data_IF_261557894210
#
_entry.id   IF_261557894210
#
_cell.length_a   1.000
_cell.length_b   1.000
_cell.length_c   1.000
_cell.angle_alpha   90.00
_cell.angle_beta   90.00
_cell.angle_gamma   90.00
#
_symmetry.space_group_name_H-M   'P 1'
#
loop_
_entity.id
_entity.type
_entity.pdbx_description
1 polymer ?
#
# COMPACT_ATOMS: atom_id res chain seq x y z
N UNK A 1 -10.59 -17.04 5.31
CA UNK A 1 -10.27 -17.80 5.77
C UNK A 1 -9.04 -17.47 6.16
N UNK A 2 -8.32 -17.62 7.28
CA UNK A 2 -7.40 -17.30 8.00
C UNK A 2 -6.08 -18.45 7.65
N UNK A 3 -5.38 -18.91 6.95
CA UNK A 3 -4.37 -19.80 7.05
C UNK A 3 -4.08 -19.93 8.42
N UNK A 4 -4.31 -20.82 9.15
CA UNK A 4 -3.66 -21.26 10.35
C UNK A 4 -2.30 -22.00 9.62
N UNK A 5 -1.45 -21.38 9.36
CA UNK A 5 0.26 -21.67 9.48
C UNK A 5 -0.09 -22.24 11.21
N UNK A 6 0.45 -23.62 10.94
CA UNK A 6 1.19 -24.33 12.27
C UNK A 6 2.47 -23.44 12.36
N UNK A 7 2.11 -22.82 13.47
CA UNK A 7 3.38 -21.77 14.43
C UNK A 7 5.14 -22.53 14.20
N UNK A 8 6.07 -22.62 13.73
CA UNK A 8 7.04 -23.08 14.01
C UNK A 8 7.44 -23.37 14.84
N UNK A 9 8.17 -24.57 14.99
CA UNK A 9 8.68 -24.98 16.22
C UNK A 9 10.14 -23.45 16.83
N UNK A 10 9.84 -23.40 18.17
CA UNK A 10 10.76 -22.04 18.65
C UNK A 10 12.20 -22.74 18.30
N UNK A 11 12.89 -23.66 18.12
CA UNK A 11 13.96 -23.60 17.47
C UNK A 11 14.43 -23.27 16.23
N UNK A 12 13.40 -23.01 15.52
CA UNK A 12 13.37 -22.56 14.04
C UNK A 12 13.08 -21.46 14.13
N UNK A 13 12.69 -20.64 15.08
CA UNK A 13 12.46 -18.94 15.31
C UNK A 13 13.82 -18.48 15.54
N UNK A 14 14.66 -19.85 17.03
CA UNK A 14 16.09 -18.90 17.39
C UNK A 14 16.94 -18.97 16.63
N UNK A 15 17.05 -19.88 15.37
CA UNK A 15 17.84 -20.16 14.04
C UNK A 15 17.65 -18.81 13.30
N UNK A 16 16.49 -18.03 12.96
CA UNK A 16 15.94 -16.99 12.25
C UNK A 16 16.56 -16.16 12.78
N UNK A 17 16.55 -15.79 14.13
CA UNK A 17 16.96 -14.58 15.02
C UNK A 17 18.65 -14.16 15.01
N UNK A 18 19.00 -15.69 14.71
CA UNK A 18 20.93 -15.51 15.00
C UNK A 18 21.24 -15.50 13.75
N UNK A 19 20.65 -15.70 12.18
CA UNK A 19 20.92 -16.26 10.72
C UNK A 19 21.27 -14.93 10.36
N UNK A 20 21.19 -13.73 10.72
CA UNK A 20 21.97 -12.46 10.11
C UNK A 20 23.36 -12.48 10.67
N UNK A 21 23.21 -12.56 12.10
CA UNK A 21 24.88 -12.29 13.02
C UNK A 21 25.72 -13.55 12.28
N UNK A 22 24.97 -14.72 12.26
CA UNK A 22 25.79 -15.78 11.62
C UNK A 22 26.50 -15.66 10.21
N UNK A 23 25.82 -15.54 9.53
CA UNK A 23 25.80 -14.39 8.16
C UNK A 23 27.22 -13.51 7.86
N UNK A 24 27.17 -12.28 8.98
CA UNK A 24 27.77 -11.32 9.04
C UNK A 24 28.95 -11.52 9.78
N UNK A 25 29.50 -12.39 10.64
CA UNK A 25 29.97 -13.23 11.24
C UNK A 25 31.30 -13.69 9.88
N UNK A 26 30.49 -14.78 9.01
CA UNK A 26 31.12 -15.40 8.27
C UNK A 26 31.49 -16.85 8.59
N UNK A 27 30.93 -17.35 10.10
CA UNK A 27 30.80 -18.53 10.51
C UNK A 27 29.86 -19.35 10.61
N UNK A 28 30.22 -20.93 10.47
CA UNK A 28 28.53 -21.74 10.10
C UNK A 28 28.02 -21.31 11.48
N UNK A 29 26.71 -21.64 11.30
CA UNK A 29 25.73 -22.08 12.62
C UNK A 29 26.57 -22.40 13.77
N UNK A 30 27.01 -21.95 15.15
CA UNK A 30 27.14 -22.62 16.12
C UNK A 30 26.22 -23.39 16.35
N UNK A 31 26.37 -24.90 17.17
CA UNK A 31 25.10 -26.00 17.59
C UNK A 31 24.48 -25.02 18.76
N UNK A 32 25.29 -23.84 20.00
CA UNK A 32 25.11 -23.75 21.02
C UNK A 32 24.25 -22.66 20.89
N UNK A 33 23.71 -22.09 19.88
CA UNK A 33 23.09 -20.80 19.72
C UNK A 33 22.05 -20.87 20.55
N UNK A 34 21.34 -20.38 21.74
CA UNK A 34 20.16 -20.13 21.98
C UNK A 34 19.77 -18.61 22.61
N UNK A 35 18.15 -18.58 23.37
CA UNK A 35 18.23 -17.80 24.06
C UNK A 35 18.10 -18.20 25.58
N UNK A 36 18.22 -17.38 26.49
CA UNK A 36 18.41 -17.26 28.03
C UNK A 36 16.51 -18.28 28.21
N UNK A 37 16.65 -19.39 28.66
CA UNK A 37 15.43 -19.73 28.96
C UNK A 37 14.50 -18.63 29.82
N UNK A 38 13.29 -18.71 29.42
CA UNK A 38 12.82 -17.80 29.53
C UNK A 38 12.24 -18.60 31.42
N UNK A 39 11.39 -17.92 32.96
CA UNK A 39 11.06 -18.36 34.07
C UNK A 39 9.57 -19.12 33.38
N UNK A 40 9.05 -19.67 34.18
CA UNK A 40 7.65 -20.50 33.77
C UNK A 40 6.96 -19.12 33.57
N UNK A 41 6.59 -18.11 34.62
CA UNK A 41 5.38 -17.56 34.47
C UNK A 41 5.61 -16.60 32.89
N UNK A 42 6.92 -15.83 32.42
CA UNK A 42 7.07 -15.50 31.50
C UNK A 42 7.08 -16.77 30.25
N UNK A 43 6.96 -18.12 30.07
CA UNK A 43 6.70 -18.94 29.28
C UNK A 43 5.08 -18.91 29.36
N UNK A 44 4.34 -18.95 30.42
CA UNK A 44 3.17 -19.01 30.51
C UNK A 44 2.33 -18.01 29.90
N UNK A 45 3.07 -16.74 29.74
CA UNK A 45 2.13 -15.59 29.37
C UNK A 45 2.57 -15.50 27.81
N UNK A 46 4.41 -15.50 27.29
CA UNK A 46 4.35 -14.94 25.47
C UNK A 46 4.38 -16.27 25.25
N UNK A 47 4.19 -17.48 25.35
CA UNK A 47 4.01 -19.05 24.46
C UNK A 47 2.88 -18.72 23.54
N UNK A 48 1.73 -18.74 24.92
CA UNK A 48 0.30 -18.85 24.46
C UNK A 48 0.00 -17.67 23.28
N UNK A 49 0.33 -16.70 23.83
CA UNK A 49 0.13 -15.02 22.85
C UNK A 49 1.25 -15.34 21.57
N UNK A 50 2.84 -15.57 21.81
CA UNK A 50 3.15 -15.71 20.40
C UNK A 50 2.45 -17.13 19.16
N UNK A 51 1.71 -18.19 20.08
CA UNK A 51 0.87 -18.94 19.52
C UNK A 51 -0.30 -19.03 18.90
N UNK A 52 -1.16 -17.42 19.31
CA UNK A 52 -2.22 -16.57 18.62
C UNK A 52 -1.77 -15.45 18.17
N UNK A 53 -0.39 -15.31 17.62
CA UNK A 53 -0.25 -14.45 16.43
C UNK A 53 -0.63 -15.17 15.38
N UNK A 54 -1.21 -14.46 14.52
CA UNK A 54 -1.72 -15.30 12.87
C UNK A 54 -1.83 -13.49 12.43
N UNK A 55 -1.05 -13.77 10.98
CA UNK A 55 -0.74 -13.35 9.96
C UNK A 55 -2.22 -12.91 9.23
N UNK A 56 -2.82 -11.47 9.30
CA UNK A 56 -3.20 -11.68 8.08
C UNK A 56 -2.00 -11.20 6.40
N UNK A 57 -3.05 -12.58 5.77
CA UNK A 57 -2.51 -12.45 4.28
C UNK A 57 -1.17 -11.67 3.74
N UNK A 58 -0.69 -11.90 3.15
CA UNK A 58 1.00 -11.28 3.11
C UNK A 58 1.09 -10.12 2.49
N UNK A 59 1.01 -8.74 3.40
CA UNK A 59 0.83 -7.08 3.05
C UNK A 59 2.75 -7.11 4.28
N UNK A 60 3.26 -7.38 3.86
CA UNK A 60 4.56 -6.32 3.89
C UNK A 60 4.43 -5.25 3.00
N UNK A 61 4.15 -4.19 3.66
CA UNK A 61 4.18 -3.58 2.48
C UNK A 61 5.45 -2.36 2.59
N UNK A 62 6.30 -2.19 1.64
CA UNK A 62 7.69 -1.27 1.74
C UNK A 62 7.02 0.18 1.24
N UNK A 63 7.79 0.73 2.70
CA UNK A 63 7.67 1.95 2.60
C UNK A 63 8.70 2.41 1.71
N UNK A 64 8.36 4.48 1.46
CA UNK A 64 9.74 5.59 0.94
C UNK A 64 10.86 5.35 2.07
N UNK A 65 12.34 4.77 1.79
CA UNK A 65 13.33 4.95 1.92
C UNK A 65 13.99 3.81 3.04
N UNK A 66 13.33 2.47 2.45
CA UNK A 66 13.81 1.53 2.98
C UNK A 66 12.73 0.78 3.87
N UNK A 67 11.81 1.79 4.57
CA UNK A 67 10.81 1.14 5.57
C UNK A 67 9.64 0.43 5.41
N UNK A 68 8.93 -0.23 6.43
CA UNK A 68 7.68 -0.74 5.62
C UNK A 68 6.90 -1.13 6.95
N UNK A 69 5.78 -1.51 6.40
CA UNK A 69 4.39 -1.77 7.77
C UNK A 69 4.10 -2.87 6.91
N UNK A 70 3.67 -3.95 8.52
CA UNK A 70 3.22 -4.45 8.11
C UNK A 70 1.56 -5.16 9.19
N UNK A 71 1.25 -5.76 8.89
CA UNK A 71 -0.43 -6.20 9.80
C UNK A 71 -0.65 -7.40 10.00
N UNK A 72 -0.94 -7.47 11.27
CA UNK A 72 -1.06 -8.75 12.49
C UNK A 72 -2.00 -9.32 13.60
N UNK A 73 -2.50 -9.77 13.76
CA UNK A 73 -3.55 -10.13 14.80
C UNK A 73 -2.88 -10.94 15.59
N UNK A 74 -3.83 -10.65 17.34
CA UNK A 74 -2.91 -11.86 18.86
C UNK A 74 -4.21 -11.41 19.68
N UNK A 75 -4.18 -12.28 20.02
CA UNK A 75 -5.78 -12.64 20.73
C UNK A 75 -6.77 -11.87 20.46
N UNK A 76 -7.32 -11.37 19.24
CA UNK A 76 -8.84 -11.07 18.19
C UNK A 76 -8.22 -9.45 18.48
N UNK A 77 -6.58 -8.73 18.79
CA UNK A 77 -6.46 -7.26 18.58
C UNK A 77 -6.18 -7.70 17.24
N UNK A 78 -5.75 -6.04 16.60
CA UNK A 78 -5.28 -5.69 15.62
C UNK A 78 -4.00 -5.05 15.96
N UNK A 79 -2.71 -5.36 14.90
CA UNK A 79 -1.25 -4.48 15.32
C UNK A 79 -0.88 -4.48 13.65
N UNK A 80 -0.03 -2.96 13.75
CA UNK A 80 0.36 -2.88 12.95
C UNK A 80 2.19 -2.65 13.61
N UNK A 81 2.96 -3.48 12.84
CA UNK A 81 4.67 -2.97 13.01
C UNK A 81 5.50 -2.31 12.20
N UNK A 82 5.64 -1.11 12.02
CA UNK A 82 6.31 -0.37 11.32
C UNK A 82 8.19 -0.14 11.84
N UNK A 83 8.28 0.10 10.89
CA UNK A 83 9.89 0.06 10.26
C UNK A 83 10.25 1.56 10.50
N UNK A 84 10.68 2.51 11.01
CA UNK A 84 11.01 3.79 10.99
C UNK A 84 12.48 4.26 10.98
N UNK A 85 13.11 3.46 10.26
CA UNK A 85 14.45 3.93 10.72
C UNK A 85 14.98 5.19 10.16
N UNK A 86 14.61 5.15 9.10
CA UNK A 86 15.06 5.91 8.09
C UNK A 86 14.46 7.81 8.32
N UNK A 87 13.81 7.82 9.55
CA UNK A 87 13.36 8.98 9.89
C UNK A 87 13.71 9.46 10.91
N UNK A 88 13.97 11.05 11.42
CA UNK A 88 13.91 11.62 12.24
C UNK A 88 13.09 11.80 13.46
N UNK A 89 13.62 11.67 14.54
CA UNK A 89 12.93 11.73 15.14
C UNK A 89 11.62 12.42 16.10
N UNK A 90 11.60 13.77 15.23
CA UNK A 90 10.47 14.66 14.80
C UNK A 90 9.77 13.98 14.02
N UNK A 91 10.09 13.59 12.91
CA UNK A 91 9.14 12.65 11.94
C UNK A 91 8.61 11.57 12.63
N UNK A 92 9.34 10.65 13.13
CA UNK A 92 8.78 9.45 14.38
C UNK A 92 7.62 9.97 14.84
N UNK A 93 7.84 11.19 15.60
CA UNK A 93 6.30 11.32 16.43
C UNK A 93 5.25 11.86 15.53
N UNK A 94 5.99 12.75 14.73
CA UNK A 94 4.59 13.14 13.53
C UNK A 94 3.51 12.10 13.42
N UNK A 95 4.41 10.75 13.32
CA UNK A 95 3.81 9.43 12.72
C UNK A 95 2.33 8.83 13.89
N UNK A 96 3.60 9.05 15.07
CA UNK A 96 2.82 8.72 16.27
C UNK A 96 1.73 8.99 16.68
N UNK A 97 1.90 10.78 16.49
CA UNK A 97 0.81 11.97 16.50
C UNK A 97 -0.72 11.62 15.48
N UNK A 98 -0.54 11.44 14.20
CA UNK A 98 -1.11 10.97 13.54
C UNK A 98 -2.08 10.05 13.75
N UNK A 99 -1.17 9.03 13.85
CA UNK A 99 -1.67 7.68 14.36
C UNK A 99 -3.38 7.39 15.35
N UNK A 100 -2.30 8.74 16.91
CA UNK A 100 -3.26 8.35 17.72
C UNK A 100 -4.61 9.32 17.65
N UNK A 101 -4.50 9.62 16.72
CA UNK A 101 -6.16 10.76 16.10
C UNK A 101 -6.88 10.03 15.49
N UNK A 102 -6.15 8.37 14.79
CA UNK A 102 -6.76 7.64 13.49
C UNK A 102 -7.34 6.50 14.68
N UNK A 103 -7.15 6.52 16.14
CA UNK A 103 -7.62 5.44 17.29
C UNK A 103 -6.36 4.35 16.86
N UNK A 104 -4.97 4.59 16.24
CA UNK A 104 -4.09 3.65 16.30
C UNK A 104 -3.21 3.72 17.43
N UNK A 105 -3.03 3.48 18.13
CA UNK A 105 -2.28 3.77 19.85
C UNK A 105 -0.85 2.71 19.65
N UNK A 106 0.63 3.52 20.01
CA UNK A 106 1.69 2.41 20.33
C UNK A 106 1.58 1.72 21.59
N UNK A 107 2.45 0.96 20.98
CA UNK A 107 2.16 -0.23 21.78
C UNK A 107 3.44 -1.00 22.19
N UNK A 108 3.91 -1.14 23.26
CA UNK A 108 5.46 -1.37 23.74
C UNK A 108 5.43 -2.95 22.86
N UNK A 109 6.69 -3.50 22.48
CA UNK A 109 7.19 -4.49 21.53
C UNK A 109 7.44 -5.36 22.21
N UNK A 110 6.48 -6.42 22.76
CA UNK A 110 6.60 -7.49 23.46
C UNK A 110 7.55 -8.36 22.81
N UNK A 111 8.34 -9.74 23.48
CA UNK A 111 9.17 -10.64 23.20
C UNK A 111 8.22 -11.46 22.02
N UNK A 112 7.30 -11.81 22.35
CA UNK A 112 6.69 -12.66 21.10
C UNK A 112 6.54 -11.82 19.78
N UNK A 113 6.15 -10.37 19.61
CA UNK A 113 6.15 -9.78 18.81
C UNK A 113 7.64 -9.96 18.22
N UNK A 114 8.51 -9.49 18.86
CA UNK A 114 9.83 -9.82 18.19
C UNK A 114 10.56 -11.06 17.67
N UNK A 115 9.65 -12.17 18.40
CA UNK A 115 10.12 -13.37 17.96
C UNK A 115 9.24 -14.08 16.51
N UNK A 116 8.15 -13.36 16.71
CA UNK A 116 6.93 -13.62 15.29
C UNK A 116 7.41 -12.48 14.45
N UNK A 117 8.06 -11.50 14.22
CA UNK A 117 8.14 -10.45 13.21
C UNK A 117 10.13 -11.19 12.64
N UNK A 118 10.48 -11.55 13.61
CA UNK A 118 11.81 -11.72 13.15
C UNK A 118 11.55 -12.84 12.37
N UNK A 119 11.19 -13.96 12.27
CA UNK A 119 10.74 -15.46 11.87
C UNK A 119 10.00 -14.77 10.30
N UNK A 120 9.07 -14.06 10.53
CA UNK A 120 8.14 -13.96 9.55
C UNK A 120 8.70 -12.64 8.16
N UNK A 121 9.14 -11.48 9.23
CA UNK A 121 10.25 -10.49 7.99
C UNK A 121 11.63 -10.93 7.62
N UNK A 122 11.76 -12.08 7.81
CA UNK A 122 13.47 -12.47 7.13
C UNK A 122 13.65 -11.91 6.16
N UNK A 123 15.00 -11.28 5.81
CA UNK A 123 15.55 -10.54 4.52
C UNK A 123 14.79 -9.20 4.76
N UNK A 124 13.86 -8.53 5.78
CA UNK A 124 13.23 -6.99 5.62
C UNK A 124 13.69 -6.59 6.99
N UNK A 125 13.26 -7.20 8.30
CA UNK A 125 14.10 -7.01 9.62
C UNK A 125 15.37 -7.20 9.75
N UNK A 126 16.21 -6.32 9.91
CA UNK A 126 17.60 -6.61 10.04
C UNK A 126 17.84 -5.67 11.10
N UNK A 127 19.21 -6.01 11.21
CA UNK A 127 20.19 -5.52 12.38
C UNK A 127 20.63 -4.09 12.11
N UNK A 128 20.54 -3.28 13.11
CA UNK A 128 20.93 -1.63 13.11
C UNK A 128 22.60 -2.24 11.83
N UNK A 129 22.57 -1.01 11.33
CA UNK A 129 24.43 -0.30 10.86
C UNK A 129 25.25 -1.16 11.63
N UNK A 130 25.14 -0.49 13.00
CA UNK A 130 26.23 0.05 13.50
C UNK A 130 26.58 -1.88 14.14
N UNK A 131 25.76 -2.67 14.47
CA UNK A 131 25.91 -4.29 14.39
C UNK A 131 25.83 -4.88 13.47
N UNK A 132 26.05 -4.59 12.07
CA UNK A 132 26.25 -5.21 11.02
C UNK A 132 27.29 -5.39 11.07
N UNK A 133 28.14 -5.41 11.69
CA UNK A 133 30.08 -5.54 11.41
C UNK A 133 30.28 -6.78 11.76
N UNK A 134 31.34 -7.50 10.86
CA UNK A 134 31.77 -9.02 11.05
C UNK A 134 32.24 -8.74 12.56
N UNK A 135 32.76 -7.89 12.72
CA UNK A 135 34.01 -7.94 14.26
C UNK A 135 32.79 -8.25 15.32
N UNK A 136 31.65 -7.01 15.38
CA UNK A 136 30.43 -7.03 16.39
C UNK A 136 29.61 -8.42 16.26
N UNK A 137 29.26 -8.86 14.84
CA UNK A 137 28.85 -10.34 15.05
C UNK A 137 29.42 -11.17 15.54
N UNK A 138 31.03 -11.12 15.42
CA UNK A 138 31.68 -12.24 15.55
C UNK A 138 31.79 -12.35 17.58
N UNK A 139 31.41 -11.41 18.18
CA UNK A 139 31.77 -11.31 19.74
C UNK A 139 30.24 -11.51 20.20
N UNK A 140 29.15 -11.19 19.20
CA UNK A 140 27.89 -11.44 19.84
C UNK A 140 28.04 -13.10 20.18
N UNK A 141 28.30 -13.59 18.71
CA UNK A 141 28.21 -15.19 18.67
C UNK A 141 29.36 -16.11 19.66
N UNK A 142 30.41 -14.94 20.09
CA UNK A 142 31.78 -16.01 21.01
C UNK A 142 30.86 -16.02 22.30
N UNK A 143 30.02 -15.41 22.88
CA UNK A 143 29.30 -15.86 23.65
C UNK A 143 29.14 -16.77 24.44
N UNK A 144 28.50 -17.68 23.22
CA UNK A 144 28.20 -19.27 23.47
C UNK A 144 29.94 -20.10 23.66
N UNK A 145 30.49 -19.91 23.54
CA UNK A 145 31.98 -20.33 24.16
C UNK A 145 32.24 -20.60 25.38
N UNK A 146 31.66 -19.64 26.03
CA UNK A 146 32.02 -19.44 27.21
C UNK A 146 31.14 -20.49 28.50
N UNK A 147 31.71 -20.86 29.75
CA UNK A 147 31.90 -22.15 30.14
C UNK A 147 30.76 -22.01 30.72
N UNK A 148 29.80 -21.04 31.33
CA UNK A 148 28.89 -20.31 31.87
C UNK A 148 27.77 -20.21 31.08
N UNK A 149 27.57 -20.22 29.60
CA UNK A 149 26.71 -19.74 28.79
C UNK A 149 25.21 -19.78 28.93
N UNK A 150 24.30 -19.54 29.43
CA UNK A 150 22.94 -19.84 29.71
C UNK A 150 21.91 -19.49 28.37
N UNK A 151 23.12 -18.38 27.65
CA UNK A 151 21.47 -18.10 26.45
C UNK A 151 21.74 -16.92 25.92
N UNK A 152 21.53 -16.10 25.17
CA UNK A 152 21.47 -14.49 24.58
C UNK A 152 20.03 -14.03 25.62
N UNK A 153 19.94 -12.86 26.15
CA UNK A 153 18.45 -12.58 26.51
C UNK A 153 17.92 -11.94 25.25
N UNK A 154 16.97 -12.03 25.17
CA UNK A 154 15.95 -11.63 24.04
C UNK A 154 16.06 -9.63 24.06
N UNK A 155 15.89 -9.11 25.14
CA UNK A 155 16.03 -7.61 24.82
C UNK A 155 17.19 -7.29 24.39
N UNK A 156 18.18 -7.73 24.42
CA UNK A 156 19.51 -7.70 23.88
C UNK A 156 19.64 -7.49 22.75
N UNK A 157 19.10 -9.24 22.17
CA UNK A 157 19.00 -9.21 20.60
C UNK A 157 17.66 -8.34 19.84
N UNK A 158 16.76 -7.72 20.76
CA UNK A 158 15.54 -6.48 20.36
C UNK A 158 16.68 -5.41 19.97
N UNK A 159 17.50 -5.50 20.99
CA UNK A 159 18.07 -3.47 20.76
C UNK A 159 19.10 -4.04 19.86
N UNK A 160 19.72 -5.53 18.59
CA UNK A 160 20.53 -5.33 17.84
C UNK A 160 19.14 -4.92 17.03
N UNK A 161 19.12 -5.32 16.60
CA UNK A 161 17.76 -5.01 15.34
C UNK A 161 16.86 -3.77 15.05
N UNK A 162 16.96 -3.50 14.05
CA UNK A 162 16.20 -2.44 13.56
C UNK A 162 15.11 -1.99 14.36
N UNK A 163 15.07 -0.53 14.92
CA UNK A 163 13.32 0.35 15.37
C UNK A 163 12.73 -0.31 14.48
N UNK A 164 11.60 -1.13 15.45
CA UNK A 164 10.26 -0.92 15.22
C UNK A 164 9.24 -0.49 15.96
N UNK A 165 8.77 0.09 15.36
CA UNK A 165 7.35 0.48 16.17
C UNK A 165 6.22 -0.27 16.11
N UNK A 166 5.25 -0.39 17.37
CA UNK A 166 4.56 -1.81 17.28
C UNK A 166 3.04 -0.68 17.49
N UNK A 167 1.75 -0.83 16.70
CA UNK A 167 0.79 0.19 17.47
C UNK A 167 -0.99 -1.08 17.22
N UNK A 168 -1.38 -1.33 18.13
CA UNK A 168 -2.62 -1.02 18.38
C UNK A 168 -3.92 -0.21 17.61
N UNK A 169 -4.62 -1.39 16.50
CA UNK A 169 -5.73 -0.58 16.36
C UNK A 169 -6.97 -0.78 17.00
N UNK A 170 -7.41 0.41 17.14
CA UNK A 170 -8.29 0.54 18.39
C UNK A 170 -9.71 -0.10 17.86
N UNK A 171 -10.62 -1.40 18.35
CA UNK A 171 -11.34 -2.23 17.47
C UNK A 171 -12.44 -1.23 17.47
N UNK A 172 -12.50 0.09 17.08
CA UNK A 172 -13.32 1.46 17.15
C UNK A 172 -13.07 2.20 15.72
N UNK A 173 -11.75 1.91 15.70
CA UNK A 173 -11.10 2.73 14.34
C UNK A 173 -11.40 1.93 12.89
N UNK A 174 -11.72 3.07 12.31
CA UNK A 174 -12.19 2.84 11.11
C UNK A 174 -10.94 1.92 10.04
N UNK A 175 -9.87 2.04 10.76
CA UNK A 175 -9.39 0.92 10.15
C UNK A 175 -9.25 -0.34 10.32
N UNK A 176 -9.60 -0.99 11.42
CA UNK A 176 -9.99 -1.98 11.80
C UNK A 176 -10.41 -3.32 11.26
N UNK A 177 -11.02 -2.51 9.67
CA UNK A 177 -11.62 -3.31 8.59
C UNK A 177 -10.73 -3.21 7.21
N UNK A 178 -10.01 -1.92 7.18
CA UNK A 178 -9.65 -1.62 6.34
C UNK A 178 -7.98 -2.30 5.54
N UNK A 179 -8.22 -2.56 4.30
CA UNK A 179 -6.32 -2.62 3.96
C UNK A 179 -5.40 -2.19 4.38
N UNK A 180 -3.90 -3.16 4.19
CA UNK A 180 -3.02 -2.17 4.50
C UNK A 180 -2.50 -1.25 3.61
N UNK A 181 -2.90 -0.85 2.46
CA UNK A 181 -2.75 -0.24 1.64
C UNK A 181 -3.81 1.39 1.27
N UNK A 182 -5.05 0.81 2.93
CA UNK A 182 -5.48 2.19 2.82
C UNK A 182 -5.01 3.29 4.42
N UNK A 183 -4.23 1.99 4.88
CA UNK A 183 -3.33 2.83 6.11
C UNK A 183 -2.13 3.23 5.64
N UNK A 184 -1.45 2.65 4.66
CA UNK A 184 -0.11 3.76 3.78
C UNK A 184 -0.51 4.45 3.42
N UNK A 185 -1.79 4.55 2.57
CA UNK A 185 -2.11 5.69 1.47
C UNK A 185 -2.12 7.00 2.36
N UNK A 186 -3.06 7.12 3.86
CA UNK A 186 -3.03 7.73 4.26
C UNK A 186 -1.79 8.38 5.17
N UNK A 187 -1.04 7.18 5.75
CA UNK A 187 0.35 7.76 6.37
C UNK A 187 1.13 8.44 5.45
N UNK A 188 1.46 8.29 3.97
CA UNK A 188 2.01 8.37 3.53
C UNK A 188 1.93 10.12 2.90
N UNK A 189 0.18 10.11 2.43
CA UNK A 189 0.04 11.57 2.46
C UNK A 189 0.39 12.41 3.18
N UNK A 190 -0.25 11.83 4.59
CA UNK A 190 0.05 12.79 6.31
C UNK A 190 1.56 12.91 6.07
N UNK A 191 2.68 12.20 5.88
CA UNK A 191 4.06 12.58 6.05
C UNK A 191 5.10 12.70 4.48
N UNK A 192 5.72 13.78 4.62
CA UNK A 192 5.97 14.38 3.43
C UNK A 192 7.45 14.05 3.41
N UNK A 193 7.93 12.93 4.23
CA UNK A 193 9.09 12.07 3.89
C UNK A 193 9.19 10.75 3.59
N UNK A 194 8.18 10.45 3.24
CA UNK A 194 7.54 9.18 3.33
C UNK A 194 6.68 9.07 2.01
N UNK A 195 6.41 9.77 1.03
CA UNK A 195 6.06 10.27 -0.12
C UNK A 195 6.84 11.27 -1.08
N UNK A 196 6.64 10.84 -2.44
CA UNK A 196 7.27 11.18 -3.43
C UNK A 196 7.35 12.86 -3.72
N UNK A 197 9.25 13.20 -3.91
CA UNK A 197 8.95 15.02 -3.43
C UNK A 197 8.62 15.67 -4.44
N UNK A 198 7.71 14.78 -5.79
CA UNK A 198 7.23 16.08 -6.44
C UNK A 198 5.73 16.37 -6.28
N UNK A 199 5.09 15.12 -5.22
CA UNK A 199 3.84 15.26 -4.46
C UNK A 199 4.28 16.41 -3.59
N UNK A 200 3.37 17.56 -3.69
CA UNK A 200 2.94 18.73 -2.73
C UNK A 200 2.11 17.96 -1.28
N UNK A 201 1.67 18.84 -0.59
CA UNK A 201 0.60 18.61 0.59
C UNK A 201 -0.91 18.90 -0.03
N UNK A 202 -0.93 19.34 -0.92
CA UNK A 202 -2.14 20.02 -1.52
C UNK A 202 -2.81 19.01 -2.76
N UNK A 203 -1.54 18.40 -3.16
CA UNK A 203 -2.12 17.38 -3.96
C UNK A 203 -2.08 15.66 -3.11
N UNK A 204 -1.54 15.67 -2.31
CA UNK A 204 -1.58 14.78 -1.20
C UNK A 204 -2.76 14.76 -0.15
N UNK A 205 -2.98 15.60 -0.22
CA UNK A 205 -4.53 15.83 0.76
C UNK A 205 -5.69 15.02 -0.81
N UNK A 206 -5.72 15.84 -1.67
CA UNK A 206 -6.29 15.56 -2.74
C UNK A 206 -6.61 14.06 -2.81
N UNK A 207 -5.40 13.49 -3.49
CA UNK A 207 -4.70 11.68 -3.58
C UNK A 207 -5.89 11.44 -2.47
N UNK A 208 -6.06 11.70 -0.63
CA UNK A 208 -6.07 10.90 0.50
C UNK A 208 -7.50 11.01 0.19
N UNK A 209 -8.26 12.54 -0.03
CA UNK A 209 -9.81 12.04 -0.34
C UNK A 209 -10.05 11.44 -1.13
N UNK A 210 -9.91 10.63 -2.44
CA UNK A 210 -10.30 9.89 -3.08
C UNK A 210 -10.25 8.28 -2.60
N UNK A 211 -8.96 8.32 -1.74
CA UNK A 211 -9.00 6.93 -1.05
C UNK A 211 -10.03 6.66 0.02
N UNK A 212 -10.48 8.03 0.92
CA UNK A 212 -11.37 7.51 2.03
C UNK A 212 -12.64 7.83 1.27
N UNK A 213 -12.96 8.28 0.32
CA UNK A 213 -14.40 8.23 -0.57
C UNK A 213 -14.38 6.83 -1.32
N UNK A 214 -13.09 6.18 -1.65
CA UNK A 214 -13.08 5.14 -2.58
C UNK A 214 -11.37 3.85 -1.64
N UNK A 215 -12.07 3.50 -0.70
CA UNK A 215 -11.03 2.74 -0.48
C UNK A 215 -10.44 1.34 -1.04
N UNK A 216 -11.27 1.11 -2.05
CA UNK A 216 -11.00 0.29 -3.35
C UNK A 216 -9.69 0.57 -4.10
N UNK A 217 -9.49 2.01 -3.99
CA UNK A 217 -8.42 2.76 -4.90
C UNK A 217 -6.96 3.00 -4.34
N UNK A 218 -6.88 2.25 -2.87
CA UNK A 218 -6.01 2.93 -2.04
C UNK A 218 -4.51 2.03 -2.19
N UNK A 219 -4.55 1.21 -3.13
CA UNK A 219 -2.76 0.47 -3.71
C UNK A 219 -3.00 1.86 -5.04
N UNK A 220 -3.63 1.84 -5.56
CA UNK A 220 -3.29 3.30 -7.25
C UNK A 220 -2.77 4.01 -6.11
N UNK A 221 -3.83 5.12 -5.13
CA UNK A 221 -3.41 5.79 -4.60
C UNK A 221 -1.90 5.94 -3.88
N UNK A 222 -1.96 5.10 -2.94
CA UNK A 222 -0.16 4.45 -2.34
C UNK A 222 0.53 4.62 -3.21
N UNK A 223 0.53 4.00 -4.51
CA UNK A 223 1.28 3.93 -5.16
C UNK A 223 1.89 4.92 -6.53
N UNK A 224 0.63 5.93 -6.16
CA UNK A 224 0.76 6.97 -7.00
C UNK A 224 1.66 7.96 -6.00
N UNK A 225 1.20 8.01 -5.49
CA UNK A 225 1.93 8.84 -3.67
C UNK A 225 3.50 8.57 -3.41
N UNK A 226 3.95 7.57 -4.00
CA UNK A 226 5.26 6.91 -4.18
C UNK A 226 6.03 6.91 -5.13
N UNK A 227 5.26 6.98 -6.33
CA UNK A 227 5.46 7.12 -7.61
C UNK A 227 7.03 8.31 -7.65
N UNK A 228 8.40 7.87 -8.12
CA UNK A 228 9.30 9.17 -8.23
C UNK A 228 9.44 9.61 -9.64
N UNK A 229 8.21 9.57 -10.61
CA UNK A 229 8.10 10.42 -11.38
C UNK A 229 6.20 10.36 -11.80
N UNK A 230 5.84 11.58 -12.17
CA UNK A 230 4.94 12.35 -12.69
C UNK A 230 3.85 11.11 -13.64
N UNK A 231 5.04 10.69 -15.01
CA UNK A 231 4.05 9.79 -15.67
C UNK A 231 3.89 8.63 -14.76
N UNK A 232 3.97 8.05 -13.66
CA UNK A 232 3.99 6.90 -13.31
C UNK A 232 2.86 7.19 -12.20
N UNK A 233 2.67 8.42 -11.62
CA UNK A 233 1.12 8.91 -10.77
C UNK A 233 0.57 8.71 -11.75
N UNK A 234 0.74 9.64 -13.34
CA UNK A 234 -0.57 9.63 -14.07
C UNK A 234 -0.81 8.12 -14.65
N UNK A 235 -0.04 7.10 -14.77
CA UNK A 235 -0.43 5.71 -14.94
C UNK A 235 -1.54 5.55 -13.60
N UNK A 236 -0.94 5.60 -12.72
CA UNK A 236 -1.92 4.97 -11.73
C UNK A 236 -2.93 5.51 -11.12
N UNK A 237 -3.37 6.93 -11.77
CA UNK A 237 -4.88 7.82 -11.63
C UNK A 237 -5.23 7.37 -12.85
N UNK A 238 -4.90 6.59 -13.99
CA UNK A 238 -5.80 6.40 -15.24
C UNK A 238 -6.15 5.01 -14.98
N UNK A 239 -5.58 4.20 -14.48
CA UNK A 239 -5.91 2.86 -13.46
C UNK A 239 -7.57 2.66 -12.85
N UNK A 240 -7.12 3.80 -11.84
CA UNK A 240 -8.32 4.31 -11.60
C UNK A 240 -9.52 4.46 -12.56
N UNK A 241 -9.10 4.92 -13.45
CA UNK A 241 -10.26 5.56 -14.52
C UNK A 241 -10.42 4.04 -15.08
N UNK A 242 -9.52 3.18 -15.93
CA UNK A 242 -9.40 1.76 -16.67
C UNK A 242 -10.47 1.04 -15.67
N UNK A 243 -10.52 0.85 -14.62
CA UNK A 243 -11.53 0.36 -13.55
C UNK A 243 -12.70 0.62 -13.99
N UNK A 244 -13.05 1.71 -14.55
CA UNK A 244 -14.94 2.04 -14.58
C UNK A 244 -14.93 2.13 -16.41
N UNK A 245 -14.06 1.50 -16.73
CA UNK A 245 -14.61 1.05 -18.27
C UNK A 245 -15.59 0.19 -18.72
N UNK A 246 -16.00 -0.40 -17.93
CA UNK A 246 -17.15 -1.54 -17.54
C UNK A 246 -18.36 -0.59 -17.55
N UNK A 247 -18.84 0.37 -17.19
CA UNK A 247 -19.70 1.24 -16.60
C UNK A 247 -20.65 1.53 -17.31
N UNK A 248 -19.87 2.55 -18.41
CA UNK A 248 -20.99 2.56 -20.07
C UNK A 248 -21.92 1.51 -20.09
N UNK A 249 -21.41 0.55 -20.76
CA UNK A 249 -21.88 -0.52 -21.31
C UNK A 249 -22.55 -1.49 -20.07
N UNK A 250 -22.11 -1.79 -18.68
CA UNK A 250 -22.53 -2.27 -17.54
C UNK A 250 -24.48 -1.54 -17.19
N UNK A 251 -24.06 0.18 -17.09
CA UNK A 251 -25.67 0.89 -17.30
C UNK A 251 -26.71 0.04 -18.47
N UNK A 252 -26.03 0.48 -19.53
CA UNK A 252 -26.99 -0.12 -20.80
C UNK A 252 -27.58 -1.69 -20.56
N UNK A 253 -26.72 -2.41 -20.43
CA UNK A 253 -26.96 -4.19 -19.80
C UNK A 253 -27.63 -3.75 -18.94
N UNK A 254 -27.58 -3.43 -17.11
CA UNK A 254 -28.51 -3.34 -16.32
C UNK A 254 -29.48 -2.62 -16.95
N UNK A 255 -29.71 -1.90 -17.89
CA UNK A 255 -31.71 -1.64 -18.07
C UNK A 255 -31.99 -2.52 -18.94
N UNK A 256 -31.42 -3.22 -19.72
CA UNK A 256 -31.85 -4.30 -21.02
C UNK A 256 -31.99 -5.71 -19.90
N UNK A 257 -31.34 -6.10 -19.10
CA UNK A 257 -31.29 -7.58 -18.17
C UNK A 257 -31.98 -6.93 -16.71
N UNK A 258 -32.49 -5.78 -16.08
CA UNK A 258 -33.29 -5.68 -15.38
C UNK A 258 -32.18 -5.51 -14.11
N UNK A 259 -31.10 -5.40 -13.81
CA UNK A 259 -30.69 -5.63 -13.05
C UNK A 259 -30.19 -4.97 -11.77
N UNK A 260 -29.54 -5.13 -10.60
CA UNK A 260 -29.71 -3.89 -9.42
C UNK A 260 -28.78 -2.85 -9.88
N UNK A 261 -26.88 -3.86 -10.31
CA UNK A 261 -26.51 -2.43 -10.31
C UNK A 261 -25.29 -2.63 -11.95
N UNK A 262 -24.75 -1.89 -12.32
CA UNK A 262 -23.90 -1.79 -13.46
C UNK A 262 -22.57 -2.79 -13.66
N UNK A 263 -22.10 -3.25 -12.45
CA UNK A 263 -21.59 -4.20 -11.98
C UNK A 263 -22.03 -5.66 -12.18
N UNK A 264 -23.02 -5.73 -11.45
CA UNK A 264 -23.74 -6.77 -11.74
C UNK A 264 -24.19 -7.60 -12.94
N UNK A 265 -24.45 -6.17 -13.92
CA UNK A 265 -24.75 -6.73 -15.00
C UNK A 265 -23.13 -6.69 -15.92
N UNK A 266 -22.26 -6.13 -15.46
CA UNK A 266 -21.20 -6.51 -16.20
C UNK A 266 -20.55 -7.71 -16.36
N UNK A 267 -20.57 -8.11 -14.76
CA UNK A 267 -19.71 -9.49 -14.40
C UNK A 267 -21.17 -10.58 -15.31
N UNK A 268 -22.18 -10.26 -15.08
CA UNK A 268 -22.87 -11.51 -16.05
C UNK A 268 -22.70 -11.76 -17.53
N UNK A 269 -22.23 -10.76 -18.31
CA UNK A 269 -22.19 -10.52 -19.43
C UNK A 269 -20.97 -11.22 -19.44
N UNK A 270 -19.56 -11.00 -18.67
CA UNK A 270 -18.50 -12.02 -18.99
C UNK A 270 -18.29 -12.62 -18.67
N UNK A 271 -19.40 -13.18 -18.38
CA UNK A 271 -19.48 -14.75 -17.64
C UNK A 271 -19.95 -15.59 -19.12
N UNK A 272 -21.22 -15.00 -19.58
CA UNK A 272 -22.21 -15.46 -20.95
C UNK A 272 -20.63 -15.48 -22.46
N UNK A 273 -20.04 -14.35 -22.28
CA UNK A 273 -19.28 -14.09 -23.30
C UNK A 273 -18.08 -14.72 -23.48
N UNK A 274 -17.39 -15.32 -22.15
CA UNK A 274 -16.20 -15.45 -22.13
C UNK A 274 -14.82 -14.32 -23.00
N UNK A 275 -15.21 -14.08 -24.21
CA UNK A 275 -14.54 -12.98 -24.54
C UNK A 275 -14.88 -11.56 -25.21
N UNK A 276 -15.84 -10.91 -23.99
CA UNK A 276 -16.32 -9.98 -24.34
C UNK A 276 -15.25 -8.81 -23.43
N UNK A 277 -14.01 -7.80 -24.46
CA UNK A 277 -13.15 -7.13 -24.30
C UNK A 277 -13.43 -5.65 -24.81
N UNK A 278 -13.91 -5.37 -24.14
CA UNK A 278 -14.10 -3.72 -24.55
C UNK A 278 -12.80 -2.92 -24.67
N UNK A 279 -12.97 -2.53 -26.26
CA UNK A 279 -12.27 -1.54 -26.77
C UNK A 279 -11.61 -0.73 -26.23
N UNK A 280 -10.57 -0.14 -25.47
CA UNK A 280 -9.52 0.66 -24.65
C UNK A 280 -10.19 2.31 -24.76
N UNK A 281 -10.08 2.78 -26.45
CA UNK A 281 -10.50 4.05 -26.43
C UNK A 281 -12.16 3.95 -26.94
N UNK A 282 -12.65 3.08 -27.07
CA UNK A 282 -14.11 3.33 -27.37
C UNK A 282 -14.77 3.50 -25.73
N UNK A 283 -14.16 2.37 -25.07
CA UNK A 283 -14.52 2.80 -23.41
C UNK A 283 -14.08 4.24 -22.77
N UNK A 284 -12.90 4.73 -22.86
CA UNK A 284 -12.97 5.83 -22.31
C UNK A 284 -13.81 6.77 -22.81
N UNK A 285 -14.15 6.78 -24.42
CA UNK A 285 -14.83 8.01 -24.67
C UNK A 285 -16.27 7.78 -24.10
N UNK A 286 -16.93 6.41 -24.18
CA UNK A 286 -18.16 6.27 -23.46
C UNK A 286 -17.97 6.31 -21.80
N UNK A 287 -17.30 6.61 -21.79
CA UNK A 287 -16.92 6.81 -20.32
C UNK A 287 -17.41 8.12 -19.88
N UNK A 288 -16.61 9.01 -20.70
CA UNK A 288 -16.66 10.55 -20.70
C UNK A 288 -17.60 11.21 -20.80
N UNK A 289 -18.72 10.35 -21.70
CA UNK A 289 -19.97 10.61 -21.72
C UNK A 289 -21.20 10.70 -20.17
N UNK A 290 -20.27 10.22 -19.39
CA UNK A 290 -21.16 10.32 -18.39
C UNK A 290 -20.96 11.35 -17.17
N UNK A 291 -19.93 11.57 -17.85
CA UNK A 291 -19.26 13.36 -16.79
C UNK A 291 -19.89 14.22 -17.24
N UNK A 292 -19.80 15.00 -15.67
CA UNK A 292 -21.05 16.25 -16.09
C UNK A 292 -20.44 17.35 -17.24
N UNK A 293 -21.65 17.89 -18.01
CA UNK A 293 -20.49 19.15 -18.50
C UNK A 293 -19.63 20.40 -18.04
N UNK A 294 -20.50 20.80 -17.13
CA UNK A 294 -19.35 22.00 -16.77
C UNK A 294 -17.98 21.53 -15.99
N UNK A 295 -17.63 19.98 -15.48
CA UNK A 295 -16.43 19.92 -15.46
C UNK A 295 -15.56 19.64 -16.68
N UNK A 296 -16.23 19.06 -17.65
CA UNK A 296 -15.76 19.44 -18.97
C UNK A 296 -15.06 20.84 -20.05
N UNK A 297 -16.51 21.45 -19.31
CA UNK A 297 -16.82 22.90 -20.06
C UNK A 297 -15.34 23.56 -18.56
N UNK A 298 -14.89 23.11 -17.55
CA UNK A 298 -13.72 23.86 -16.81
C UNK A 298 -12.24 23.58 -17.30
N UNK A 299 -12.19 22.46 -18.68
CA UNK A 299 -10.91 22.33 -18.44
C UNK A 299 -10.18 22.60 -19.57
N UNK A 300 -10.80 23.68 -20.40
CA UNK A 300 -9.98 24.52 -21.29
C UNK A 300 -9.99 25.58 -19.97
N UNK A 301 -10.60 26.15 -19.29
CA UNK A 301 -9.96 26.99 -18.46
C UNK A 301 -8.58 26.88 -17.31
N UNK A 302 -7.92 24.74 -17.51
CA UNK A 302 -7.05 24.72 -16.75
C UNK A 302 -5.68 25.36 -18.01
N UNK A 303 -4.50 25.34 -16.93
CA UNK A 303 -3.09 25.89 -17.95
C UNK A 303 -2.37 24.36 -18.29
N UNK A 304 -3.04 23.46 -18.80
CA UNK A 304 -2.57 22.48 -19.24
C UNK A 304 -2.65 22.88 -21.27
N UNK A 305 -1.37 22.59 -21.41
CA UNK A 305 -0.73 23.52 -22.71
C UNK A 305 -1.30 22.16 -23.91
N UNK A 306 -0.98 21.25 -23.48
CA UNK A 306 -1.82 20.03 -24.27
C UNK A 306 -3.26 19.78 -24.41
N UNK A 307 -3.90 20.76 -23.93
CA UNK A 307 -5.48 21.10 -24.37
C UNK A 307 -5.98 22.20 -24.80
N UNK A 308 -5.10 23.13 -24.91
CA UNK A 308 -5.36 24.08 -25.31
C UNK A 308 -5.37 24.16 -26.69
N UNK A 309 -4.97 23.23 -27.32
CA UNK A 309 -5.87 23.41 -28.68
C UNK A 309 -6.56 22.50 -29.02
N UNK A 310 -7.22 21.97 -27.98
CA UNK A 310 -8.96 21.81 -28.24
C UNK A 310 -9.12 22.78 -28.44
N UNK A 311 -10.62 22.76 -29.11
CA UNK A 311 -11.20 23.92 -29.97
C UNK A 311 -11.59 24.54 -28.58
N UNK A 312 -12.19 26.14 -28.77
CA UNK A 312 -12.93 26.86 -27.77
C UNK A 312 -13.76 26.10 -27.21
N UNK A 313 -14.48 24.95 -27.30
CA UNK A 313 -15.25 24.04 -27.05
C UNK A 313 -15.08 22.97 -26.74
N UNK A 314 -14.68 22.60 -25.83
CA UNK A 314 -14.09 20.84 -24.88
C UNK A 314 -15.59 20.20 -25.34
N UNK A 315 -15.27 18.77 -25.97
CA UNK A 315 -16.24 18.00 -25.90
C UNK A 315 -15.71 16.83 -25.13
N UNK A 316 -16.67 15.79 -24.38
CA UNK A 316 -15.94 15.02 -23.64
C UNK A 316 -15.14 14.03 -24.62
N UNK A 317 -15.91 13.59 -26.45
CA UNK A 317 -14.95 13.10 -26.94
C UNK A 317 -13.66 13.51 -26.83
N UNK A 318 -13.34 14.74 -26.98
CA UNK A 318 -11.99 15.40 -27.11
C UNK A 318 -11.00 15.19 -26.42
N UNK A 319 -11.37 15.49 -24.93
CA UNK A 319 -10.68 15.19 -23.84
C UNK A 319 -10.38 13.67 -23.72
N UNK A 320 -11.00 13.24 -23.87
CA UNK A 320 -11.00 11.21 -23.51
C UNK A 320 -9.96 10.48 -24.38
N UNK A 321 -10.32 11.49 -25.54
CA UNK A 321 -9.37 10.64 -26.95
C UNK A 321 -7.49 11.61 -26.37
N UNK A 322 -7.53 13.08 -26.11
CA UNK A 322 -6.53 13.21 -25.63
C UNK A 322 -5.55 12.73 -24.03
N UNK A 323 -6.38 12.36 -23.17
CA UNK A 323 -5.76 11.52 -22.11
C UNK A 323 -5.78 9.96 -22.46
N UNK A 324 -6.39 9.74 -23.47
CA UNK A 324 -5.90 8.23 -24.09
C UNK A 324 -4.48 8.22 -25.26
N UNK A 325 -4.21 9.46 -25.57
CA UNK A 325 -3.13 9.78 -26.45
C UNK A 325 -1.96 10.09 -25.96
N UNK A 326 -2.75 10.62 -24.57
CA UNK A 326 -1.26 10.65 -23.22
C UNK A 326 -0.83 9.64 -22.75
N UNK A 327 -1.60 8.46 -22.59
CA UNK A 327 -1.33 7.11 -21.90
C UNK A 327 -0.69 6.39 -23.33
N UNK A 328 -1.44 6.52 -24.80
CA UNK A 328 -0.62 5.52 -25.44
C UNK A 328 0.92 6.01 -25.95
N UNK A 329 1.29 7.73 -25.51
CA UNK A 329 2.42 7.86 -25.58
C UNK A 329 3.53 7.52 -24.91
N UNK A 330 2.58 7.35 -23.50
CA UNK A 330 3.95 6.88 -22.77
C UNK A 330 3.93 5.40 -22.67
N UNK A 331 3.09 4.51 -23.27
CA UNK A 331 3.22 3.21 -23.39
C UNK A 331 4.16 2.88 -24.53
N UNK A 332 3.80 3.10 -25.67
CA UNK A 332 4.28 2.76 -26.78
C UNK A 332 5.81 4.13 -27.16
N UNK A 333 6.55 3.17 -27.50
CA UNK A 333 8.22 4.01 -28.31
C UNK A 333 7.42 4.78 -29.47
N UNK A 334 6.67 4.49 -29.77
CA UNK A 334 5.97 5.10 -31.07
C UNK A 334 4.67 4.77 -31.46
N UNK A 335 3.82 5.61 -31.27
CA UNK A 335 2.17 5.64 -31.60
C UNK A 335 2.50 5.42 -33.42
N UNK A 336 1.82 4.51 -33.83
CA UNK A 336 1.33 3.82 -35.24
C UNK A 336 0.29 4.32 -35.33
N UNK A 337 -1.06 4.59 -34.44
CA UNK A 337 -2.01 5.77 -35.28
C UNK A 337 -1.71 6.90 -35.42
N UNK A 338 -1.09 7.41 -34.65
CA UNK A 338 -0.92 9.43 -34.81
C UNK A 338 0.83 9.52 -34.39
N UNK A 339 1.33 9.56 -35.30
CA UNK A 339 2.46 10.43 -35.55
C UNK A 339 3.15 11.86 -34.91
N UNK A 340 2.28 12.18 -34.46
CA UNK A 340 2.42 13.32 -33.56
C UNK A 340 2.70 13.72 -32.51
N UNK A 341 3.67 13.23 -31.32
CA UNK A 341 3.69 13.52 -30.03
C UNK A 341 3.43 14.18 -29.54
N UNK A 342 2.02 14.66 -28.43
CA UNK A 342 2.14 15.75 -27.34
C UNK A 342 3.40 16.16 -26.86
N UNK A 343 3.29 17.27 -26.76
CA UNK A 343 4.81 17.96 -26.04
C UNK A 343 4.50 18.13 -24.28
N UNK A 344 4.59 17.13 -23.83
CA UNK A 344 4.31 17.00 -22.43
C UNK A 344 5.80 17.36 -21.87
N UNK A 345 5.64 18.49 -20.75
CA UNK A 345 7.00 18.89 -20.40
C UNK A 345 6.41 19.03 -18.26
N UNK A 346 7.45 18.99 -17.84
CA UNK A 346 7.32 18.78 -16.51
C UNK A 346 6.23 19.64 -15.77
N UNK A 347 6.39 20.56 -15.97
CA UNK A 347 5.32 21.70 -16.14
C UNK A 347 3.39 21.72 -15.70
N UNK A 348 3.46 20.54 -17.03
CA UNK A 348 1.99 20.59 -17.62
C UNK A 348 1.49 18.86 -16.42
N UNK A 349 2.54 18.12 -15.77
CA UNK A 349 1.71 16.80 -15.27
C UNK A 349 0.54 17.27 -13.77
N UNK A 350 1.58 18.32 -13.24
CA UNK A 350 0.58 18.82 -12.14
C UNK A 350 -0.97 18.76 -12.18
N UNK A 351 -1.03 19.97 -13.10
CA UNK A 351 -2.88 20.23 -13.56
C UNK A 351 -3.01 19.08 -14.44
N UNK A 352 -2.49 17.97 -14.72
CA UNK A 352 -2.95 16.47 -15.51
C UNK A 352 -3.21 15.99 -14.49
N UNK A 353 -2.34 15.55 -13.03
CA UNK A 353 -2.75 15.02 -12.25
C UNK A 353 -4.47 15.79 -11.29
N UNK A 354 -4.39 16.26 -11.30
CA UNK A 354 -5.38 16.88 -10.66
C UNK A 354 -6.78 17.24 -11.36
N UNK A 355 -6.83 16.91 -12.80
CA UNK A 355 -7.55 16.82 -14.03
C UNK A 355 -8.21 15.52 -13.40
N UNK A 356 -7.05 14.68 -13.57
CA UNK A 356 -7.50 12.93 -13.65
C UNK A 356 -8.25 12.94 -12.04
N UNK A 357 -7.92 13.56 -11.52
CA UNK A 357 -8.31 13.67 -9.72
C UNK A 357 -9.69 13.90 -9.34
N UNK A 358 -10.23 14.72 -10.40
CA UNK A 358 -11.49 15.57 -10.35
C UNK A 358 -12.44 14.78 -10.99
N UNK A 359 -11.68 13.87 -12.25
CA UNK A 359 -12.61 13.03 -13.09
C UNK A 359 -13.06 11.49 -12.10
N UNK A 360 -11.73 11.08 -11.31
CA UNK A 360 -11.78 9.91 -10.72
C UNK A 360 -13.28 10.43 -9.41
N UNK A 361 -12.74 11.56 -8.73
CA UNK A 361 -14.14 11.76 -7.75
C UNK A 361 -15.06 12.09 -8.09
N UNK A 362 -15.29 12.81 -9.25
CA UNK A 362 -16.73 12.51 -9.68
C UNK A 362 -17.24 11.20 -9.97
N UNK A 363 -16.44 10.82 -11.04
CA UNK A 363 -17.29 9.40 -11.58
C UNK A 363 -17.51 8.23 -10.44
N UNK A 364 -16.54 8.23 -9.45
CA UNK A 364 -16.75 7.07 -8.03
C UNK A 364 -17.86 7.50 -7.11
N UNK A 365 -18.18 8.76 -7.15
CA UNK A 365 -18.95 9.48 -5.95
C UNK A 365 -20.54 9.53 -6.98
N UNK A 366 -20.60 9.61 -8.48
CA UNK A 366 -21.69 10.08 -8.82
C UNK A 366 -22.04 8.44 -9.19
N UNK A 367 -21.49 7.56 -9.50
CA UNK A 367 -21.96 6.33 -9.79
C UNK A 367 -21.95 5.11 -8.86
N UNK A 368 -21.53 5.74 -7.71
CA UNK A 368 -21.03 4.83 -6.49
C UNK A 368 -22.12 3.19 -6.06
N UNK A 369 -23.33 3.55 -6.29
CA UNK A 369 -24.02 2.45 -6.25
C UNK A 369 -24.31 1.14 -7.51
N UNK A 370 -23.50 1.81 -8.28
CA UNK A 370 -23.28 1.25 -9.48
C UNK A 370 -22.33 0.38 -9.77
N UNK A 371 -20.87 0.59 -9.19
CA UNK A 371 -19.99 0.37 -9.41
C UNK A 371 -19.52 -0.63 -7.86
N UNK A 372 -20.59 -0.80 -7.25
CA UNK A 372 -20.51 -1.73 -5.74
C UNK A 372 -21.15 -2.73 -5.83
N UNK A 373 -20.53 -4.13 -5.52
CA UNK A 373 -21.91 -5.60 -5.65
C UNK A 373 -23.53 -4.99 -5.07
N UNK A 374 -24.21 -5.44 -5.46
CA UNK A 374 -25.67 -5.06 -4.67
C UNK A 374 -25.71 -6.10 -3.56
N UNK A 375 -25.83 -5.73 -2.21
CA UNK A 375 -25.94 -6.25 -1.05
C UNK A 375 -27.11 -7.20 -0.61
N UNK A 376 -27.11 -8.14 -2.18
CA UNK A 376 -28.25 -9.02 -1.92
C UNK A 376 -28.29 -10.55 -2.09
N UNK A 377 -27.96 -11.01 -1.21
CA UNK A 377 -27.98 -12.62 -0.81
C UNK A 377 -28.49 -13.25 -1.96
N UNK A 378 -28.06 -14.24 -2.38
CA UNK A 378 -29.29 -15.85 -2.96
C UNK A 378 -27.87 -16.59 -2.18
#
# INVERSE_FOLDING_TARGET
MLDGALMPKIEEIYTKIFSELVRFAGVPPKVKLKTIELTKERQETQFPRLKSVMRSAPEVLPLHGRSFITRFTCENNVYLAINLNNLAKHEKEIVSDHFLELGICEYEIEECFFLYLRYHLEGIYHLKPEFSSKEFADNVLSICEFPDYAGHDISDLISYHADIAVYEISKNSIYTKSSLWSIASNLTASSATLRAPHIDDGLALKLNKIQMDSPQLSENIYTALTSLHWKYTFFEMYKCIEALFFLPFGLRAKTALKLNTALDAHLLISEVTKNFKEKEKDSIIALFELIDQNIISSISNRNIKSFKELEASPTHINIATRIYKIRNQLVHQADYEDRTPLDLKNENWPALIELLIELISYLYSSHQLEITRSSKTH
#
